data_IF_348450536536
#
_entry.id   IF_348450536536
#
_cell.length_a   1.000
_cell.length_b   1.000
_cell.length_c   1.000
_cell.angle_alpha   90.00
_cell.angle_beta   90.00
_cell.angle_gamma   90.00
#
_symmetry.space_group_name_H-M   'P 1'
#
loop_
_entity.id
_entity.type
_entity.pdbx_description
1 polymer ?
#
# COMPACT_ATOMS: atom_id res chain seq x y z
N UNK A 1 -3.03 -9.01 3.12
CA UNK A 1 -2.73 -8.83 2.17
C UNK A 1 -4.03 -8.05 1.32
N UNK A 2 -3.84 -6.85 1.17
CA UNK A 2 -4.60 -6.20 0.24
C UNK A 2 -4.53 -6.14 -1.16
N UNK A 3 -5.87 -6.36 -2.10
CA UNK A 3 -5.89 -6.41 -3.53
C UNK A 3 -6.76 -5.83 -4.05
N UNK A 4 -6.65 -5.38 -5.04
CA UNK A 4 -7.75 -4.15 -5.63
C UNK A 4 -7.45 -3.97 -7.18
N UNK A 5 -8.48 -4.00 -8.26
CA UNK A 5 -8.32 -4.20 -9.15
C UNK A 5 -9.08 -3.08 -9.81
N UNK A 6 -7.63 -2.21 -10.25
CA UNK A 6 -7.72 -0.68 -10.56
C UNK A 6 -7.94 -0.67 -11.92
N UNK A 7 -8.16 0.94 -12.48
CA UNK A 7 -7.65 0.81 -14.72
C UNK A 7 -6.64 0.56 -15.36
N UNK A 8 -5.52 0.68 -14.18
CA UNK A 8 -4.12 -0.03 -14.30
C UNK A 8 -3.69 -1.13 -14.88
N UNK A 9 -4.90 -1.88 -13.91
CA UNK A 9 -4.32 -3.44 -14.02
C UNK A 9 -4.70 -3.60 -11.73
N UNK A 10 -4.31 -5.00 -11.58
CA UNK A 10 -3.84 -5.48 -10.22
C UNK A 10 -3.14 -4.94 -9.49
N UNK A 11 -3.70 -4.52 -8.52
CA UNK A 11 -2.80 -3.52 -7.40
C UNK A 11 -3.11 -4.31 -6.04
N UNK A 12 -1.93 -4.78 -5.46
CA UNK A 12 -1.44 -5.66 -4.09
C UNK A 12 -0.54 -4.63 -3.15
N UNK A 13 -1.73 -4.69 -1.43
CA UNK A 13 -0.38 -4.10 -0.59
C UNK A 13 -0.24 -5.63 -0.05
N UNK A 14 1.13 -5.50 0.57
CA UNK A 14 1.30 -6.81 1.37
C UNK A 14 2.32 -5.77 2.55
N UNK A 15 2.28 -5.90 3.82
CA UNK A 15 3.23 -4.89 4.74
C UNK A 15 3.43 -3.56 3.80
N UNK A 16 4.79 -3.22 3.99
CA UNK A 16 5.20 -2.02 3.57
C UNK A 16 5.45 -2.00 1.69
N UNK A 17 5.07 -3.30 1.04
CA UNK A 17 5.09 -3.82 -0.19
C UNK A 17 4.11 -3.51 -0.91
N UNK A 18 4.38 -2.48 -1.79
CA UNK A 18 3.10 -1.89 -3.11
C UNK A 18 3.65 -2.67 -4.15
N UNK A 19 2.86 -3.23 -5.13
CA UNK A 19 2.66 -4.24 -6.15
C UNK A 19 1.63 -3.59 -7.41
N UNK A 20 2.33 -3.35 -8.58
CA UNK A 20 0.93 -2.95 -9.44
C UNK A 20 1.59 -3.14 -10.60
N UNK A 21 0.41 -4.35 -11.16
CA UNK A 21 1.00 -4.72 -12.63
C UNK A 21 0.22 -3.92 -14.01
N UNK A 22 0.86 -3.19 -14.52
CA UNK A 22 0.61 -2.20 -15.87
C UNK A 22 1.56 -3.01 -16.92
N UNK A 23 0.08 -2.74 -17.58
CA UNK A 23 0.42 -3.21 -19.21
C UNK A 23 1.41 -4.85 -19.18
N UNK A 24 1.40 -5.76 -18.35
CA UNK A 24 1.58 -7.41 -18.56
C UNK A 24 3.30 -7.01 -17.45
N UNK A 25 3.44 -5.49 -17.18
CA UNK A 25 4.51 -5.57 -15.97
C UNK A 25 4.31 -5.29 -14.59
N UNK A 26 5.12 -6.39 -13.95
CA UNK A 26 4.58 -6.25 -12.06
C UNK A 26 6.04 -5.15 -11.64
N UNK A 27 5.28 -3.63 -11.40
CA UNK A 27 5.89 -2.26 -11.03
C UNK A 27 5.91 -3.06 -9.11
N UNK A 28 7.10 -3.03 -8.72
CA UNK A 28 6.86 -3.21 -6.71
C UNK A 28 7.57 -2.04 -6.49
N UNK A 29 6.98 -1.65 -5.32
CA UNK A 29 8.08 -0.14 -4.69
C UNK A 29 7.89 -0.48 -2.48
N UNK A 30 9.15 -0.67 -2.20
CA UNK A 30 8.30 -0.76 -0.70
C UNK A 30 8.67 1.15 -0.18
N UNK A 31 7.42 1.20 0.26
CA UNK A 31 6.73 2.22 0.76
C UNK A 31 8.02 2.35 2.57
N UNK A 32 8.56 3.64 1.98
CA UNK A 32 9.45 4.50 3.18
C UNK A 32 8.77 5.30 4.15
N UNK A 33 7.86 5.59 3.70
CA UNK A 33 7.41 7.07 4.54
C UNK A 33 5.34 6.36 5.06
N UNK A 34 5.50 6.88 5.84
CA UNK A 34 3.71 6.84 6.47
C UNK A 34 3.21 8.05 5.44
N UNK A 35 3.54 8.60 4.75
CA UNK A 35 3.14 9.37 3.45
C UNK A 35 2.50 8.92 2.27
N UNK A 36 3.50 8.08 1.91
CA UNK A 36 3.65 6.86 0.83
C UNK A 36 1.92 5.82 0.78
N UNK A 37 2.62 5.50 2.20
CA UNK A 37 1.22 4.20 2.49
C UNK A 37 -0.14 5.14 2.47
N UNK A 38 -0.21 6.23 2.97
CA UNK A 38 -1.51 7.28 2.98
C UNK A 38 -1.75 7.58 1.36
N UNK A 39 -0.97 7.92 0.53
CA UNK A 39 -1.31 8.50 -0.97
C UNK A 39 -1.27 6.93 -1.53
N UNK A 40 -1.46 5.70 -1.54
CA UNK A 40 -0.91 4.67 -1.58
C UNK A 40 -2.56 3.97 -1.62
N UNK A 41 -2.60 4.65 -0.05
CA UNK A 41 -4.33 4.15 0.04
C UNK A 41 -5.44 4.72 -0.59
N UNK A 42 -4.93 6.04 -0.60
CA UNK A 42 -6.11 7.41 -0.88
C UNK A 42 -6.39 7.36 -2.62
N UNK A 43 -5.19 6.71 -3.13
CA UNK A 43 -5.33 7.27 -4.53
C UNK A 43 -5.18 5.89 -5.18
N UNK A 44 -4.76 4.65 -5.08
CA UNK A 44 -5.02 3.05 -5.48
C UNK A 44 -6.22 3.01 -5.37
N UNK A 45 -6.28 2.50 -4.03
CA UNK A 45 -7.30 1.56 -2.99
C UNK A 45 -8.63 2.61 -2.70
N UNK A 46 -8.32 4.18 -3.22
CA UNK A 46 -9.87 4.69 -2.99
C UNK A 46 -10.72 4.42 -1.14
N UNK A 47 -9.55 4.44 -0.42
CA UNK A 47 -9.82 4.27 1.09
C UNK A 47 -9.23 5.80 1.48
N UNK A 48 -10.18 6.08 2.37
CA UNK A 48 -10.20 7.72 2.93
C UNK A 48 -10.24 7.30 4.53
N UNK A 49 -8.50 6.71 4.96
CA UNK A 49 -8.65 6.52 5.98
C UNK A 49 -8.30 7.90 7.47
N UNK A 50 -8.99 7.84 8.54
CA UNK A 50 -8.31 8.69 9.46
C UNK A 50 -6.76 8.52 9.85
N UNK A 51 -6.53 9.61 10.07
CA UNK A 51 -4.56 9.74 10.23
C UNK A 51 -4.66 9.39 11.28
N UNK A 52 -5.05 8.74 12.37
CA UNK A 52 -4.91 7.98 13.41
C UNK A 52 -5.12 6.69 12.80
N UNK A 53 -5.93 5.63 12.08
CA UNK A 53 -5.50 4.59 11.31
C UNK A 53 -4.83 4.41 11.05
N UNK A 54 -4.50 5.47 9.45
CA UNK A 54 -2.95 5.31 9.10
C UNK A 54 -1.75 5.28 10.19
N UNK A 55 -1.65 6.10 11.08
CA UNK A 55 -0.95 5.84 12.08
C UNK A 55 -0.88 4.25 12.47
N UNK A 56 -1.93 4.05 13.26
CA UNK A 56 -1.89 2.45 13.33
C UNK A 56 -1.55 1.33 12.61
N UNK A 57 -1.82 1.58 11.55
CA UNK A 57 -1.32 0.76 10.63
C UNK A 57 -0.03 1.23 9.84
N UNK A 58 0.72 2.13 10.08
CA UNK A 58 1.81 2.21 9.54
C UNK A 58 2.53 1.33 10.91
N UNK A 59 2.54 1.77 11.94
CA UNK A 59 3.63 1.10 12.78
C UNK A 59 3.29 -0.35 12.93
N UNK A 60 2.43 -0.91 12.93
CA UNK A 60 1.75 -1.97 12.26
C UNK A 60 3.14 -3.09 11.50
N UNK A 61 2.39 -2.12 10.17
CA UNK A 61 3.73 -2.77 9.12
C UNK A 61 5.06 -2.64 9.67
N UNK A 62 5.66 -1.84 10.41
CA UNK A 62 6.95 -1.42 10.14
C UNK A 62 7.33 -2.59 11.48
N UNK A 63 5.98 -2.78 12.32
CA UNK A 63 6.89 -3.61 13.54
C UNK A 63 6.97 -5.31 13.36
N UNK A 64 6.11 -5.97 12.03
CA UNK A 64 6.65 -6.91 11.79
C UNK A 64 7.51 -7.31 10.51
N UNK A 65 8.83 -6.29 10.53
CA UNK A 65 9.69 -6.18 9.42
C UNK A 65 11.55 -6.78 10.06
N UNK A 66 11.52 -6.94 11.56
CA UNK A 66 12.11 -7.62 12.43
C UNK A 66 12.11 -8.99 12.74
N UNK A 67 11.96 -9.85 11.33
CA UNK A 67 12.33 -11.50 11.74
C UNK A 67 13.29 -11.87 10.91
#
# INVERSE_FOLDING_TARGET
>A
MMSVLTDEGPANLFNKDFSLIRNQTEETETLETKSELQRVLSDVFRLHLPRSTIDSLWEKLGSRGRL
#
